data_IF_214092765715
#
_entry.id   IF_214092765715
#
_cell.length_a   1.000
_cell.length_b   1.000
_cell.length_c   1.000
_cell.angle_alpha   90.00
_cell.angle_beta   90.00
_cell.angle_gamma   90.00
#
_symmetry.space_group_name_H-M   'P 1'
#
loop_
_entity.id
_entity.type
_entity.pdbx_description
1 polymer ?
#
# COMPACT_ATOMS: atom_id res chain seq x y z
N UNK A 1 8.93 -6.35 16.26
CA UNK A 1 8.27 -5.90 14.85
C UNK A 1 8.25 -6.34 13.56
N UNK A 2 9.16 -6.99 12.72
CA UNK A 2 8.73 -7.70 11.39
C UNK A 2 8.71 -8.92 11.48
N UNK A 3 9.11 -10.08 12.15
CA UNK A 3 9.14 -11.17 12.59
C UNK A 3 7.88 -11.55 13.65
N UNK A 4 7.66 -10.51 14.32
CA UNK A 4 6.51 -10.79 14.98
C UNK A 4 5.43 -10.84 14.37
N UNK A 5 5.28 -9.99 13.25
CA UNK A 5 4.06 -9.87 11.91
C UNK A 5 4.05 -10.89 11.50
N UNK A 6 5.20 -11.57 10.96
CA UNK A 6 5.22 -12.57 9.89
C UNK A 6 5.09 -14.12 11.40
N UNK A 7 5.00 -13.90 12.31
CA UNK A 7 4.39 -14.94 12.82
C UNK A 7 2.63 -14.97 13.22
N UNK A 8 2.30 -13.44 13.75
CA UNK A 8 1.07 -13.39 13.91
C UNK A 8 -0.21 -13.75 12.56
N UNK A 9 0.26 -12.88 11.39
CA UNK A 9 -0.37 -13.24 10.44
C UNK A 9 0.06 -14.24 9.01
N UNK A 10 1.36 -14.92 9.14
CA UNK A 10 1.98 -16.08 8.25
C UNK A 10 3.12 -15.33 7.39
N UNK A 11 2.57 -13.60 7.04
CA UNK A 11 3.80 -13.33 6.33
C UNK A 11 3.27 -11.54 6.42
N UNK A 12 4.34 -11.04 5.69
CA UNK A 12 4.25 -9.13 6.31
C UNK A 12 3.58 -9.27 4.64
N UNK A 13 4.16 -9.74 3.92
CA UNK A 13 2.78 -9.22 2.43
C UNK A 13 1.36 -9.75 2.76
N UNK A 14 0.63 -10.65 3.23
CA UNK A 14 -0.71 -10.98 3.49
C UNK A 14 -0.78 -9.76 4.22
N UNK A 15 -0.17 -9.64 5.90
CA UNK A 15 -0.46 -8.61 6.52
C UNK A 15 -0.75 -7.46 5.93
N UNK A 16 0.16 -6.89 4.81
CA UNK A 16 0.08 -5.56 4.54
C UNK A 16 -1.44 -5.27 3.18
N UNK A 17 -1.41 -6.02 2.78
CA UNK A 17 -2.44 -6.28 2.00
C UNK A 17 -3.98 -6.62 2.02
N UNK A 18 -4.26 -6.88 3.77
CA UNK A 18 -5.33 -6.52 4.11
C UNK A 18 -5.92 -5.40 4.24
N UNK A 19 -4.79 -4.24 4.42
CA UNK A 19 -5.62 -2.98 4.31
C UNK A 19 -5.87 -2.40 3.49
N UNK A 20 -6.08 -3.16 2.29
CA UNK A 20 -6.77 -2.77 1.00
C UNK A 20 -7.41 -4.20 0.18
N UNK A 21 -8.08 -5.12 0.97
CA UNK A 21 -8.81 -6.26 0.47
C UNK A 21 -7.90 -7.17 -0.08
N UNK A 22 -6.92 -7.06 -0.49
CA UNK A 22 -5.85 -7.86 -1.18
C UNK A 22 -5.94 -7.18 -2.61
N UNK A 23 -6.98 -5.94 -2.90
CA UNK A 23 -6.87 -5.16 -4.65
C UNK A 23 -6.22 -4.00 -4.41
N UNK A 24 -5.03 -3.83 -5.06
CA UNK A 24 -5.28 -2.32 -5.11
C UNK A 24 -5.64 -1.29 -5.45
N UNK A 25 -5.34 -0.11 -4.17
CA UNK A 25 -6.95 0.90 -4.87
C UNK A 25 -6.20 1.67 -5.83
N UNK A 26 -7.51 1.86 -6.72
CA UNK A 26 -7.27 2.74 -7.60
C UNK A 26 -7.14 3.50 -8.05
N UNK A 27 -6.98 4.81 -7.85
CA UNK A 27 -6.65 6.40 -7.87
C UNK A 27 -6.72 7.07 -9.23
N UNK A 28 -7.58 7.91 -9.62
CA UNK A 28 -7.55 8.61 -11.19
C UNK A 28 -7.02 10.06 -11.29
N UNK A 29 -5.97 10.41 -10.61
CA UNK A 29 -5.32 11.57 -10.92
C UNK A 29 -4.97 11.98 -12.07
N UNK A 30 -5.60 13.16 -12.19
CA UNK A 30 -4.69 14.22 -13.63
C UNK A 30 -3.56 14.56 -13.53
N UNK A 31 -3.78 15.29 -12.31
CA UNK A 31 -2.13 16.46 -11.97
C UNK A 31 -1.73 15.78 -10.95
N UNK A 32 -0.80 16.23 -11.04
CA UNK A 32 0.77 15.56 -9.45
C UNK A 32 0.00 16.63 -8.44
N UNK A 33 -0.08 17.36 -8.70
CA UNK A 33 -0.85 18.50 -7.34
C UNK A 33 -1.98 17.56 -6.51
N UNK A 34 -2.91 16.59 -7.21
CA UNK A 34 -3.86 15.67 -6.82
C UNK A 34 -3.87 14.64 -5.82
N UNK A 35 -2.47 14.17 -5.80
CA UNK A 35 -1.82 13.10 -5.37
C UNK A 35 -1.90 13.77 -3.66
N UNK A 36 -2.57 13.16 -3.15
CA UNK A 36 -2.38 14.02 -1.32
C UNK A 36 -1.17 12.62 -0.71
N UNK A 37 -0.44 13.88 -0.07
CA UNK A 37 0.76 13.58 0.56
C UNK A 37 0.57 12.62 1.95
N UNK A 38 -0.51 12.40 2.41
CA UNK A 38 -1.19 10.96 2.74
C UNK A 38 -2.66 11.12 2.79
N UNK A 39 -2.83 9.75 2.81
CA UNK A 39 -4.94 9.30 3.16
C UNK A 39 -5.09 8.64 4.33
N UNK A 40 -6.80 8.55 4.56
CA UNK A 40 -6.75 7.96 5.78
C UNK A 40 -6.31 6.12 6.12
N UNK A 41 -6.17 5.84 4.44
CA UNK A 41 -5.56 4.11 4.63
C UNK A 41 -4.11 4.29 5.13
N UNK A 42 -3.34 5.05 4.69
CA UNK A 42 -2.27 5.38 5.60
C UNK A 42 -1.99 5.33 6.86
N UNK A 43 -3.04 6.24 7.70
CA UNK A 43 -3.03 6.96 8.70
C UNK A 43 -3.20 5.31 9.66
N UNK A 44 -4.38 4.63 8.99
CA UNK A 44 -4.57 3.40 10.01
C UNK A 44 -3.07 2.67 9.65
N UNK A 45 -2.40 2.33 8.88
CA UNK A 45 -1.47 1.39 8.32
C UNK A 45 -0.28 2.25 9.66
N UNK A 46 0.00 3.04 9.25
CA UNK A 46 0.86 3.98 10.62
C UNK A 46 0.39 4.03 11.70
N UNK A 47 -0.85 3.40 12.22
CA UNK A 47 -1.28 3.34 13.73
C UNK A 47 -1.23 2.19 14.36
N UNK A 48 -1.22 0.68 12.95
CA UNK A 48 -1.08 -0.44 13.28
C UNK A 48 0.29 -0.60 12.94
N UNK A 49 1.10 -0.26 12.32
CA UNK A 49 2.48 -0.24 12.16
C UNK A 49 3.12 -0.38 14.08
N UNK A 50 3.11 1.31 13.90
CA UNK A 50 3.58 1.69 15.57
C UNK A 50 3.22 0.87 16.65
N UNK A 51 1.90 0.39 16.65
CA UNK A 51 1.34 -0.16 18.06
C UNK A 51 2.17 -1.71 17.91
N UNK A 52 2.93 -2.10 16.57
CA UNK A 52 3.61 -3.53 16.24
C UNK A 52 5.33 -2.92 16.64
N UNK A 53 5.61 -2.03 17.52
CA UNK A 53 6.86 -1.54 17.46
C UNK A 53 7.63 -1.31 16.17
N UNK A 54 7.07 -0.77 15.05
CA UNK A 54 7.68 -0.17 14.15
C UNK A 54 8.26 1.34 13.92
N UNK A 55 9.01 1.55 13.82
CA UNK A 55 9.48 3.00 13.99
C UNK A 55 9.87 4.40 12.50
N UNK A 56 9.82 5.10 12.43
CA UNK A 56 9.76 6.02 11.59
C UNK A 56 8.63 5.42 10.26
N UNK A 57 7.36 4.56 11.18
CA UNK A 57 6.30 4.62 9.83
C UNK A 57 5.27 5.64 9.85
N UNK A 58 5.71 6.87 9.90
CA UNK A 58 4.39 8.15 9.90
C UNK A 58 3.50 7.75 8.35
N UNK A 59 2.17 8.47 8.90
CA UNK A 59 1.28 8.27 7.44
C UNK A 59 2.10 8.96 6.36
N UNK A 60 2.36 9.78 6.45
CA UNK A 60 3.29 10.00 4.70
C UNK A 60 4.43 9.42 4.36
N UNK A 61 4.80 8.26 5.37
CA UNK A 61 5.99 7.25 4.98
C UNK A 61 4.87 6.05 4.67
N UNK A 62 4.20 5.86 5.37
CA UNK A 62 2.90 4.74 4.84
C UNK A 62 2.60 4.91 3.41
N UNK A 63 2.04 5.81 3.52
CA UNK A 63 1.45 6.57 1.85
C UNK A 63 2.50 5.80 0.80
N UNK A 64 3.63 7.31 0.37
CA UNK A 64 4.89 6.39 0.07
C UNK A 64 5.36 5.00 -0.48
N UNK A 65 5.04 4.37 1.27
CA UNK A 65 5.42 3.22 0.92
C UNK A 65 3.91 2.43 0.08
N UNK A 66 3.06 2.56 0.27
CA UNK A 66 1.85 1.79 0.10
C UNK A 66 2.10 1.87 -1.88
N UNK A 67 2.03 3.55 -1.76
CA UNK A 67 2.30 3.67 -3.37
C UNK A 67 3.39 2.97 -4.62
N UNK A 68 4.63 2.64 -3.35
CA UNK A 68 6.05 2.11 -3.98
C UNK A 68 5.30 0.38 -4.20
N UNK A 69 4.97 0.17 -3.33
CA UNK A 69 4.57 -1.38 -3.23
C UNK A 69 3.23 -1.72 -4.36
N UNK A 70 2.56 -0.84 -4.24
CA UNK A 70 1.46 -0.95 -5.75
C UNK A 70 -0.08 -1.69 -4.44
N UNK A 71 -0.02 -1.11 -3.44
CA UNK A 71 -1.12 -1.22 -2.55
C UNK A 71 -2.04 -0.25 -2.73
N UNK A 72 -1.54 1.17 -3.67
CA UNK A 72 -2.10 2.13 -4.61
C UNK A 72 -1.27 1.99 -5.64
N UNK A 73 -2.29 2.21 -6.50
CA UNK A 73 -2.27 2.86 -8.20
C UNK A 73 -2.48 4.39 -7.90
N UNK A 74 -1.55 5.15 -8.33
CA UNK A 74 -1.61 6.48 -7.75
C UNK A 74 -0.57 7.10 -9.49
N UNK A 75 -0.79 6.38 -10.46
CA UNK A 75 0.35 6.50 -11.87
C UNK A 75 -0.86 7.23 -11.99
N UNK A 76 -0.45 8.68 -12.58
CA UNK A 76 -1.72 9.44 -13.07
C UNK A 76 -2.62 8.85 -14.49
N UNK A 77 -3.10 9.42 -14.58
CA UNK A 77 -4.17 9.12 -15.96
C UNK A 77 -3.35 9.18 -17.34
N UNK A 78 -2.72 10.12 -17.49
CA UNK A 78 -1.89 10.62 -18.43
C UNK A 78 -0.50 9.03 -18.84
N UNK A 79 -0.51 9.02 -17.22
CA UNK A 79 0.98 7.45 -17.32
C UNK A 79 0.76 6.39 -18.08
N UNK A 80 1.37 6.11 -19.13
CA UNK A 80 1.00 4.77 -19.78
C UNK A 80 0.69 3.14 -19.10
N UNK A 81 1.39 3.49 -17.87
CA UNK A 81 1.39 2.26 -16.64
C UNK A 81 -0.39 1.97 -15.81
N UNK A 82 -1.22 3.18 -16.16
CA UNK A 82 -2.33 3.18 -15.34
C UNK A 82 -2.95 2.26 -15.60
N UNK A 83 -3.40 2.67 -16.62
CA UNK A 83 -4.59 1.43 -17.15
C UNK A 83 -3.91 0.21 -17.09
N UNK A 84 -2.64 -0.15 -17.82
CA UNK A 84 -2.10 -1.45 -17.53
C UNK A 84 -1.98 -2.19 -16.48
N UNK A 85 -1.69 -1.33 -15.03
CA UNK A 85 -2.22 -2.02 -13.51
C UNK A 85 -3.64 -1.93 -13.16
N UNK A 86 -4.25 -1.38 -13.84
CA UNK A 86 -5.95 -1.54 -13.22
C UNK A 86 -6.56 -3.08 -13.47
N UNK A 87 -7.07 -3.41 -12.77
CA UNK A 87 -7.52 -5.05 -12.59
C UNK A 87 -6.56 -5.54 -12.40
N UNK A 88 -5.46 -5.83 -12.36
CA UNK A 88 -4.34 -6.81 -11.95
C UNK A 88 -4.45 -7.17 -10.47
N UNK A 89 -5.15 -8.35 -10.35
CA UNK A 89 -4.89 -9.11 -9.08
C UNK A 89 -3.73 -9.39 -9.26
N UNK A 90 -3.14 -9.55 -8.26
CA UNK A 90 -1.94 -9.90 -7.76
C UNK A 90 -1.21 -11.15 -8.04
N UNK A 91 -1.16 -11.93 -9.01
CA UNK A 91 -1.18 -13.66 -8.82
C UNK A 91 -0.19 -13.82 -7.72
N UNK A 92 -0.76 -14.21 -6.40
CA UNK A 92 0.09 -14.31 -5.17
C UNK A 92 0.79 -15.60 -4.90
N UNK A 93 0.56 -16.65 -5.93
CA UNK A 93 1.14 -18.15 -6.04
C UNK A 93 2.11 -17.98 -6.47
N UNK A 94 2.92 -17.02 -6.49
CA UNK A 94 4.26 -17.00 -7.20
C UNK A 94 5.40 -16.18 -6.24
N UNK A 95 4.91 -15.28 -5.06
CA UNK A 95 5.56 -14.49 -4.34
C UNK A 95 5.53 -15.75 -3.02
N UNK A 96 6.69 -16.56 -3.34
CA UNK A 96 7.10 -17.44 -2.08
C UNK A 96 8.53 -17.07 -1.42
#
# INVERSE_FOLDING_TARGET
AYLEVQQQFGSFDRYLWQFVDGIPVQNTWQHPGEVPAQTPLAERLSRDLRQRGFKFVGPTICYAFMQAVGLVNDHLLSCHRHAALTGSAVDRATIR
#
